data_IF_808078112058
#
_entry.id   IF_808078112058
#
_cell.length_a   1.000
_cell.length_b   1.000
_cell.length_c   1.000
_cell.angle_alpha   90.00
_cell.angle_beta   90.00
_cell.angle_gamma   90.00
#
_symmetry.space_group_name_H-M   'P 1'
#
loop_
_entity.id
_entity.type
_entity.pdbx_description
1 polymer ?
#
# COMPACT_ATOMS: atom_id res chain seq x y z
N UNK A 1 13.57 16.81 6.65
CA UNK A 1 13.85 16.39 5.44
C UNK A 1 12.98 15.53 4.60
N UNK A 2 13.08 14.26 5.30
CA UNK A 2 12.34 13.24 4.22
C UNK A 2 10.88 13.91 3.70
N UNK A 3 10.13 14.37 4.48
CA UNK A 3 8.76 15.28 4.10
C UNK A 3 8.73 16.33 3.14
N UNK A 4 9.90 16.70 3.38
CA UNK A 4 10.14 17.87 2.23
C UNK A 4 10.14 17.59 0.85
N UNK A 5 11.03 16.14 0.76
CA UNK A 5 11.17 15.57 -0.44
C UNK A 5 9.91 14.80 -0.90
N UNK A 6 8.72 14.38 -0.24
CA UNK A 6 7.45 14.03 -0.25
C UNK A 6 6.74 15.43 -1.06
N UNK A 7 7.16 16.20 -1.25
CA UNK A 7 6.35 17.83 -1.23
C UNK A 7 7.07 17.55 -2.59
N UNK A 8 8.24 17.93 -2.84
CA UNK A 8 8.96 17.93 -4.25
C UNK A 8 8.68 16.69 -5.22
N UNK A 9 8.27 15.80 -4.72
CA UNK A 9 8.45 14.51 -5.11
C UNK A 9 10.02 14.09 -6.06
N UNK A 10 10.94 14.39 -4.60
CA UNK A 10 12.12 13.79 -4.85
C UNK A 10 12.58 12.81 -4.27
N UNK A 11 11.89 11.44 -4.89
CA UNK A 11 12.00 10.26 -4.84
C UNK A 11 13.48 10.00 -4.42
N UNK A 12 14.35 10.08 -5.22
CA UNK A 12 15.79 9.53 -5.42
C UNK A 12 16.78 9.99 -4.00
N UNK A 13 15.96 11.31 -3.63
CA UNK A 13 16.84 12.13 -2.33
C UNK A 13 16.29 11.56 -0.95
N UNK A 14 15.03 11.23 -1.13
CA UNK A 14 14.04 10.17 -0.24
C UNK A 14 14.57 8.47 0.26
N UNK A 15 15.17 8.43 -0.74
CA UNK A 15 15.74 6.80 -0.79
C UNK A 15 16.95 7.15 -0.17
N UNK A 16 17.65 7.58 -0.43
CA UNK A 16 18.83 8.09 0.17
C UNK A 16 19.27 8.80 1.21
N UNK A 17 18.31 9.35 1.87
CA UNK A 17 18.07 9.89 3.23
C UNK A 17 17.90 8.93 4.26
N UNK A 18 17.05 7.21 3.59
CA UNK A 18 16.26 6.72 4.52
C UNK A 18 17.71 5.48 4.18
N UNK A 19 18.59 5.66 3.47
CA UNK A 19 19.67 4.68 3.22
C UNK A 19 20.68 5.15 4.52
N UNK A 20 20.61 6.67 4.07
CA UNK A 20 21.84 7.07 5.47
C UNK A 20 21.55 7.17 6.76
N UNK A 21 19.96 6.80 7.28
CA UNK A 21 19.38 6.81 8.46
C UNK A 21 19.52 5.44 8.98
N UNK A 22 19.46 4.18 8.10
CA UNK A 22 20.06 2.94 8.30
C UNK A 22 21.74 2.91 8.81
N UNK A 23 22.39 3.68 7.47
CA UNK A 23 23.99 3.30 7.70
C UNK A 23 24.30 3.82 9.29
N UNK A 24 23.23 4.73 9.60
CA UNK A 24 23.88 5.52 10.76
C UNK A 24 23.58 4.54 12.08
N UNK A 25 22.69 3.09 11.86
CA UNK A 25 22.20 2.80 12.76
C UNK A 25 21.00 2.87 13.37
N UNK A 26 20.35 4.24 12.88
CA UNK A 26 18.98 4.60 13.19
C UNK A 26 18.07 3.68 12.66
N UNK A 27 16.96 3.74 13.60
CA UNK A 27 15.74 2.99 12.55
C UNK A 27 14.66 4.03 12.15
N UNK A 28 14.57 3.73 11.31
CA UNK A 28 13.97 4.81 10.04
C UNK A 28 12.54 4.48 10.92
N UNK A 29 11.35 5.15 10.94
CA UNK A 29 10.27 4.95 11.88
C UNK A 29 9.25 4.94 10.23
N UNK A 30 8.10 4.84 10.90
CA UNK A 30 6.76 4.13 9.77
C UNK A 30 6.90 5.90 9.09
N UNK A 31 6.51 7.29 9.61
CA UNK A 31 6.43 8.19 8.90
C UNK A 31 7.68 8.38 7.75
N UNK A 32 8.84 7.95 8.11
CA UNK A 32 10.14 8.26 6.65
C UNK A 32 10.13 7.83 6.07
N UNK A 33 9.16 6.25 6.19
CA UNK A 33 9.18 4.76 5.15
C UNK A 33 7.69 5.60 4.09
N UNK A 34 7.08 6.02 4.81
CA UNK A 34 5.23 6.45 4.25
C UNK A 34 5.68 7.54 3.50
N UNK A 35 6.24 9.11 3.76
CA UNK A 35 6.81 9.78 3.37
C UNK A 35 7.79 9.61 1.91
N UNK A 36 8.94 8.79 1.91
CA UNK A 36 9.76 8.57 0.64
C UNK A 36 8.66 7.51 0.29
N UNK A 37 7.54 6.87 0.27
CA UNK A 37 6.66 6.27 -0.63
C UNK A 37 5.83 7.19 -1.81
N UNK A 38 5.32 8.12 -0.53
CA UNK A 38 4.33 9.47 -1.07
C UNK A 38 5.63 10.40 -1.94
N UNK A 39 6.86 10.60 -1.89
CA UNK A 39 7.80 10.86 -2.38
C UNK A 39 7.72 10.02 -4.21
N UNK A 40 7.70 9.16 -4.05
CA UNK A 40 7.70 7.72 -5.06
C UNK A 40 6.67 8.09 -5.81
N UNK A 41 5.31 8.18 -5.04
CA UNK A 41 4.00 8.30 -5.57
C UNK A 41 3.94 9.38 -6.60
N UNK A 42 4.19 10.63 -6.07
CA UNK A 42 4.52 11.89 -6.60
C UNK A 42 5.41 11.62 -7.85
N UNK A 43 6.46 11.37 -7.40
CA UNK A 43 7.15 11.44 -9.19
C UNK A 43 7.03 10.14 -9.84
N UNK A 44 5.67 9.64 -9.91
CA UNK A 44 5.21 8.37 -10.29
C UNK A 44 6.23 6.81 -10.90
N UNK A 45 6.77 6.85 -9.88
CA UNK A 45 7.63 5.73 -9.40
C UNK A 45 7.00 4.89 -8.86
N UNK A 46 6.95 3.94 -9.18
CA UNK A 46 5.97 2.75 -9.04
C UNK A 46 7.29 1.47 -8.30
N UNK A 47 7.93 1.27 -8.72
CA UNK A 47 9.33 0.47 -8.74
C UNK A 47 9.67 0.75 -7.37
N UNK A 48 10.36 1.77 -7.14
CA UNK A 48 11.11 2.45 -5.78
C UNK A 48 10.21 2.32 -4.37
N UNK A 49 9.16 2.43 -5.13
CA UNK A 49 7.32 2.54 -3.89
C UNK A 49 7.37 1.64 -3.46
N UNK A 50 7.16 -0.04 -4.20
CA UNK A 50 7.12 -1.01 -3.31
C UNK A 50 8.28 -1.79 -3.23
N UNK A 51 9.29 -1.11 -3.83
CA UNK A 51 10.65 -2.05 -2.55
C UNK A 51 10.77 -1.08 -1.44
N UNK A 52 10.42 -0.11 -1.22
CA UNK A 52 10.46 0.77 0.12
C UNK A 52 9.03 -0.31 1.39
N UNK A 53 7.98 0.02 0.60
CA UNK A 53 6.70 -1.02 1.39
C UNK A 53 7.38 -2.33 1.55
N UNK A 54 7.84 -2.92 0.83
CA UNK A 54 8.51 -4.47 1.09
C UNK A 54 9.40 -4.46 1.85
N UNK A 55 10.94 -3.44 2.12
CA UNK A 55 11.65 -3.23 3.23
C UNK A 55 10.87 -2.80 4.37
N UNK A 56 10.27 -2.04 4.43
CA UNK A 56 9.64 -1.33 5.38
C UNK A 56 8.88 -2.88 6.32
N UNK A 57 8.19 -3.46 5.54
CA UNK A 57 7.86 -4.65 6.29
C UNK A 57 8.05 -5.78 6.83
N UNK A 58 9.79 -5.75 6.19
CA UNK A 58 10.42 -6.59 6.01
C UNK A 58 11.48 -6.68 7.64
N UNK A 59 11.49 -5.16 8.14
CA UNK A 59 11.69 -4.40 9.45
C UNK A 59 10.55 -4.37 10.08
N UNK A 60 9.86 -5.33 10.05
CA UNK A 60 8.23 -5.04 11.25
C UNK A 60 7.94 -3.72 11.26
N UNK A 61 8.60 -2.87 10.52
CA UNK A 61 7.25 -1.62 10.42
C UNK A 61 6.35 -1.73 9.74
N UNK A 62 4.90 -1.94 10.39
CA UNK A 62 3.88 -1.88 9.59
C UNK A 62 3.63 -0.49 8.40
N UNK A 63 3.24 -0.81 7.10
CA UNK A 63 3.05 0.54 6.47
C UNK A 63 1.55 0.76 6.67
N UNK A 64 1.60 2.43 7.12
CA UNK A 64 -0.02 3.02 7.14
C UNK A 64 -0.69 2.45 5.79
N UNK A 65 -2.28 3.18 6.00
CA UNK A 65 -2.98 3.28 4.97
C UNK A 65 -2.55 3.78 3.83
N UNK A 66 -1.87 4.87 4.51
CA UNK A 66 -1.55 5.82 3.41
C UNK A 66 0.16 5.51 2.80
N UNK A 67 0.97 4.56 3.15
CA UNK A 67 1.79 4.75 2.21
C UNK A 67 1.38 3.37 0.97
N UNK A 68 0.48 2.80 1.36
CA UNK A 68 -0.36 1.20 0.74
C UNK A 68 -1.24 2.11 -0.85
N UNK A 69 -1.77 3.21 -0.12
CA UNK A 69 -2.70 4.17 -1.00
C UNK A 69 -1.53 5.23 -2.24
N UNK A 70 -0.82 5.01 -1.48
CA UNK A 70 0.12 6.35 -2.11
C UNK A 70 1.40 5.32 -3.45
N UNK A 71 1.83 3.84 -3.11
CA UNK A 71 2.36 2.51 -3.90
C UNK A 71 1.21 2.32 -4.92
N UNK A 72 -0.28 2.15 -4.47
CA UNK A 72 -1.46 2.02 -5.38
C UNK A 72 -1.69 3.13 -6.39
N UNK A 73 -1.65 4.41 -5.43
CA UNK A 73 -1.30 5.95 -6.97
C UNK A 73 -0.34 5.56 -7.85
N UNK A 74 0.68 5.26 -7.07
CA UNK A 74 1.92 5.30 -8.17
C UNK A 74 1.72 3.63 -9.36
N UNK A 75 1.34 2.38 -8.45
CA UNK A 75 1.37 1.61 -10.08
C UNK A 75 -0.01 2.10 -10.46
N UNK A 76 -0.98 2.53 -10.38
CA UNK A 76 -2.11 3.38 -11.30
C UNK A 76 -1.51 4.14 -12.37
N UNK A 77 -0.26 4.96 -12.11
CA UNK A 77 0.18 5.75 -13.12
C UNK A 77 1.30 4.99 -13.93
N UNK A 78 1.90 3.99 -13.84
CA UNK A 78 2.67 3.19 -14.50
C UNK A 78 1.79 2.03 -15.29
N UNK A 79 0.43 2.00 -15.33
CA UNK A 79 -0.74 0.89 -15.54
C UNK A 79 0.22 -0.57 -15.18
N UNK A 80 0.89 -0.64 -13.74
CA UNK A 80 0.95 -1.73 -13.06
C UNK A 80 -0.29 -2.61 -12.63
N UNK A 81 -1.20 -3.10 -12.93
CA UNK A 81 -2.51 -3.49 -11.95
C UNK A 81 -2.15 -5.16 -11.47
N UNK A 82 -1.15 -5.75 -11.74
CA UNK A 82 -1.21 -7.30 -10.91
C UNK A 82 -0.27 -7.31 -9.42
N UNK A 83 0.55 -6.29 -9.79
CA UNK A 83 0.99 -5.23 -7.97
C UNK A 83 -0.30 -4.99 -7.02
N UNK A 84 -0.87 -4.18 -7.82
CA UNK A 84 -1.68 -2.96 -7.71
C UNK A 84 -2.77 -4.16 -6.97
N UNK A 85 -3.21 -5.18 -7.19
CA UNK A 85 -4.07 -6.36 -6.33
C UNK A 85 -3.77 -6.63 -5.22
N UNK A 86 -2.52 -7.10 -5.80
CA UNK A 86 -1.39 -8.03 -4.57
C UNK A 86 -1.18 -7.17 -3.12
N UNK A 87 -1.30 -5.43 -3.67
CA UNK A 87 -1.36 -4.68 -2.73
C UNK A 87 -3.00 -4.47 -1.70
N UNK A 88 -3.96 -4.56 -2.69
CA UNK A 88 -5.58 -4.35 -2.23
C UNK A 88 -5.39 -5.76 -1.17
N UNK A 89 -5.24 -6.95 -1.92
CA UNK A 89 -5.66 -7.85 -1.20
C UNK A 89 -4.89 -8.17 0.80
N UNK A 90 -3.55 -7.06 0.05
CA UNK A 90 -2.67 -6.81 1.57
C UNK A 90 -3.68 -6.31 2.26
N UNK A 91 -3.88 -4.73 2.07
CA UNK A 91 -4.68 -3.84 3.10
C UNK A 91 -6.00 -4.55 3.62
N UNK A 92 -6.79 -5.36 2.86
CA UNK A 92 -7.57 -5.97 3.63
C UNK A 92 -7.47 -7.14 4.40
N UNK A 93 -6.14 -8.16 4.10
CA UNK A 93 -5.92 -9.08 5.17
C UNK A 93 -5.55 -8.10 6.40
N UNK A 94 -5.05 -7.36 6.22
CA UNK A 94 -4.67 -5.98 7.37
C UNK A 94 -5.76 -5.35 8.19
N UNK A 95 -6.95 -5.44 7.96
CA UNK A 95 -7.93 -4.52 8.08
C UNK A 95 -7.77 -2.98 8.08
N UNK A 96 -6.64 -2.77 6.80
CA UNK A 96 -6.66 -1.50 6.82
C UNK A 96 -7.86 -1.18 5.64
N UNK A 97 -8.02 0.58 5.88
CA UNK A 97 -9.22 0.60 5.35
C UNK A 97 -8.57 1.23 3.86
N UNK A 98 -9.13 0.22 3.27
CA UNK A 98 -9.28 0.21 1.71
C UNK A 98 -10.23 1.28 1.20
N UNK A 99 -10.28 2.33 0.88
CA UNK A 99 -11.12 3.05 0.76
C UNK A 99 -11.70 2.59 -0.82
N UNK A 100 -12.59 3.88 -1.30
CA UNK A 100 -13.08 4.00 -2.66
C UNK A 100 -12.20 4.27 -3.58
N UNK A 101 -11.29 5.28 -3.28
CA UNK A 101 -9.99 5.62 -4.20
C UNK A 101 -9.30 4.41 -4.05
N UNK A 102 -9.05 3.43 -3.62
CA UNK A 102 -8.25 2.13 -3.32
C UNK A 102 -8.78 1.63 -4.67
N UNK A 103 -9.83 1.30 -4.48
CA UNK A 103 -10.76 0.39 -5.82
C UNK A 103 -10.70 0.85 -6.97
N UNK A 104 -11.11 2.43 -6.83
CA UNK A 104 -10.94 2.96 -8.35
C UNK A 104 -10.11 3.05 -9.21
N UNK A 105 -8.40 3.34 -8.68
CA UNK A 105 -7.49 3.62 -8.78
C UNK A 105 -7.01 2.25 -9.36
N UNK A 106 -7.53 1.03 -8.69
CA UNK A 106 -6.87 -0.50 -9.50
C UNK A 106 -8.15 -0.59 -10.71
N UNK A 107 -9.09 -0.38 -10.30
CA UNK A 107 -10.13 -0.23 -11.90
C UNK A 107 -9.05 0.49 -12.59
N UNK A 108 -8.60 1.85 -12.70
CA UNK A 108 -8.36 2.50 -13.45
C UNK A 108 -7.07 1.75 -14.57
N UNK A 109 -6.22 1.40 -13.33
CA UNK A 109 -5.08 0.65 -13.62
C UNK A 109 -4.93 -0.19 -14.72
N UNK A 110 -6.44 -1.34 -14.43
CA UNK A 110 -6.48 -2.45 -14.81
C UNK A 110 -7.32 -1.93 -16.40
N UNK A 111 -7.84 -0.86 -16.79
CA UNK A 111 -8.65 -0.28 -18.31
C UNK A 111 -7.21 0.08 -18.82
N UNK A 112 -6.10 0.02 -18.41
CA UNK A 112 -4.97 0.61 -19.12
C UNK A 112 -3.87 -0.74 -19.60
N UNK A 113 -4.31 -2.35 -18.86
CA UNK A 113 -3.25 -2.99 -19.21
C UNK A 113 -4.28 -4.60 -18.76
N UNK A 114 -5.48 -4.52 -19.81
CA UNK A 114 -6.31 -6.11 -20.01
C UNK A 114 -5.33 -6.79 -19.62
N UNK A 115 -6.28 -8.03 -18.49
CA UNK A 115 -7.84 -8.68 -18.74
C UNK A 115 -8.64 -8.21 -17.78
N UNK A 116 -9.58 -7.45 -17.75
CA UNK A 116 -10.82 -7.32 -16.89
C UNK A 116 -11.21 -8.28 -16.19
N UNK A 117 -11.64 -9.62 -16.72
CA UNK A 117 -12.46 -10.26 -16.38
C UNK A 117 -12.03 -11.22 -15.00
N UNK A 118 -10.74 -11.20 -15.54
CA UNK A 118 -9.92 -11.96 -13.83
C UNK A 118 -9.86 -11.06 -12.79
N UNK A 119 -10.03 -10.10 -13.00
CA UNK A 119 -9.85 -8.85 -12.19
C UNK A 119 -11.02 -8.69 -11.13
N UNK A 120 -12.14 -9.00 -11.74
CA UNK A 120 -13.82 -8.75 -11.38
C UNK A 120 -14.04 -10.45 -10.62
N UNK A 121 -13.99 -10.80 -10.95
CA UNK A 121 -13.42 -12.76 -9.95
C UNK A 121 -12.49 -12.49 -9.15
N UNK A 122 -11.68 -11.59 -9.11
CA UNK A 122 -10.68 -11.71 -7.92
C UNK A 122 -11.27 -10.58 -6.92
N UNK A 123 -11.95 -9.54 -7.70
CA UNK A 123 -12.50 -8.48 -6.27
C UNK A 123 -13.81 -8.65 -5.51
N UNK A 124 -14.48 -10.00 -6.55
CA UNK A 124 -15.74 -10.52 -5.70
C UNK A 124 -15.10 -11.45 -5.06
N UNK A 125 -14.44 -12.50 -5.13
CA UNK A 125 -13.51 -13.16 -4.04
C UNK A 125 -12.64 -12.34 -2.76
N UNK A 126 -12.30 -10.70 -2.55
CA UNK A 126 -12.48 -10.49 -2.11
C UNK A 126 -12.53 -9.62 -1.31
N UNK A 127 -13.58 -8.98 -1.98
CA UNK A 127 -14.96 -8.70 -1.26
C UNK A 127 -15.75 -9.51 -0.43
N UNK A 128 -15.75 -10.91 -1.03
CA UNK A 128 -16.63 -11.91 -0.52
C UNK A 128 -15.57 -12.34 0.92
N UNK A 129 -14.37 -12.42 0.90
CA UNK A 129 -13.82 -12.58 1.93
C UNK A 129 -13.95 -11.60 3.43
N UNK A 130 -13.71 -10.75 2.60
CA UNK A 130 -13.86 -9.47 3.29
C UNK A 130 -15.39 -9.17 4.31
N UNK A 131 -16.23 -9.72 3.80
CA UNK A 131 -17.68 -9.48 4.22
C UNK A 131 -17.66 -10.87 4.97
N UNK A 132 -17.04 -12.16 4.85
CA UNK A 132 -17.12 -13.29 6.08
C UNK A 132 -15.97 -12.67 6.98
N UNK A 133 -14.93 -11.97 6.86
CA UNK A 133 -14.23 -11.67 8.44
C UNK A 133 -14.83 -10.72 8.91
N UNK A 134 -15.66 -9.75 8.25
CA UNK A 134 -16.54 -8.76 9.06
C UNK A 134 -17.66 -9.88 9.96
N UNK A 135 -18.37 -10.74 9.65
CA UNK A 135 -18.86 -11.21 10.36
C UNK A 135 -18.43 -12.22 10.95
N UNK A 136 -17.71 -13.28 10.74
CA UNK A 136 -16.50 -13.52 11.91
C UNK A 136 -16.13 -13.08 13.08
N UNK A 137 -15.84 -11.68 12.83
CA UNK A 137 -15.29 -11.02 14.13
C UNK A 137 -16.35 -10.19 15.06
N UNK A 138 -17.52 -10.35 14.56
CA UNK A 138 -18.74 -9.53 15.20
C UNK A 138 -19.05 -11.12 16.35
N UNK A 139 -18.63 -12.24 15.60
CA UNK A 139 -18.95 -13.23 16.85
C UNK A 139 -18.33 -13.86 17.55
N UNK A 140 -16.80 -13.58 17.17
CA UNK A 140 -15.74 -13.53 18.25
C UNK A 140 -15.57 -12.69 19.26
N UNK A 141 -16.45 -11.71 19.80
CA UNK A 141 -16.23 -10.14 20.59
C UNK A 141 -17.54 -10.77 21.57
N UNK A 142 -18.51 -11.88 21.19
CA UNK A 142 -19.69 -11.96 21.88
C UNK A 142 -19.95 -13.26 22.68
N UNK A 143 -18.35 -13.96 23.88
CA UNK A 143 -18.72 -14.96 24.45
C UNK A 143 -17.76 -14.98 25.89
N UNK A 144 -17.71 -14.06 26.68
CA UNK A 144 -17.72 -13.84 27.87
C UNK A 144 -18.29 -13.25 28.62
N UNK A 145 -19.72 -12.91 29.76
CA UNK A 145 -19.40 -14.13 31.00
C UNK A 145 -20.83 -14.24 31.27
N UNK A 146 -21.10 -15.39 31.86
CA UNK A 146 -22.10 -15.78 32.72
C UNK A 146 -21.81 -15.16 33.58
#
# INVERSE_FOLDING_TARGET
AISACEKGGQWQLAVLLLRRIVDMRATPNVISCSAAICACERAGQWGPALELLGRSRARGLEPDATACNSALSACRKSAFWGRALGLLGLMESKALAADVVTYDTVILACEQDEPLPRMVELLEGLHWAGRCRLEHCVVSSGTSKK
#
